data_IF_589097931064
#
_entry.id   IF_589097931064
#
_cell.length_a   1.000
_cell.length_b   1.000
_cell.length_c   1.000
_cell.angle_alpha   90.00
_cell.angle_beta   90.00
_cell.angle_gamma   90.00
#
_symmetry.space_group_name_H-M   'P 1'
#
loop_
_entity.id
_entity.type
_entity.pdbx_description
1 polymer ?
#
# COMPACT_ATOMS: atom_id res chain seq x y z
N UNK A 1 -21.97 2.90 25.85
CA UNK A 1 -23.43 3.93 25.61
C UNK A 1 -24.64 3.21 24.87
N UNK A 2 -25.75 2.57 24.96
CA UNK A 2 -26.69 2.12 24.29
C UNK A 2 -27.51 3.37 23.95
N UNK A 3 -27.75 3.62 22.72
CA UNK A 3 -28.79 4.63 21.90
C UNK A 3 -30.28 3.90 22.33
N UNK A 4 -31.28 5.03 22.94
CA UNK A 4 -32.67 4.28 22.84
C UNK A 4 -33.33 3.82 21.94
N UNK A 5 -34.09 2.93 21.86
CA UNK A 5 -34.61 2.17 20.44
C UNK A 5 -35.44 3.49 20.07
N UNK A 6 -36.31 3.85 20.15
CA UNK A 6 -36.82 5.19 19.54
C UNK A 6 -35.95 5.96 18.52
N UNK A 7 -34.73 6.06 19.03
CA UNK A 7 -33.68 6.82 18.34
C UNK A 7 -32.85 5.67 16.92
N UNK A 8 -32.97 4.56 17.37
CA UNK A 8 -32.39 3.39 16.21
C UNK A 8 -33.42 3.65 15.31
N UNK A 9 -34.69 3.75 15.71
CA UNK A 9 -35.99 3.28 14.80
C UNK A 9 -36.64 4.39 14.15
N UNK A 10 -36.07 5.58 14.33
CA UNK A 10 -36.16 6.64 14.16
C UNK A 10 -35.07 7.42 12.58
N UNK A 11 -33.56 6.72 13.18
CA UNK A 11 -32.85 7.07 12.15
C UNK A 11 -32.47 6.29 11.08
N UNK A 12 -33.25 4.69 11.44
CA UNK A 12 -33.19 3.80 10.72
C UNK A 12 -34.00 4.03 9.75
N UNK A 13 -35.85 4.67 9.80
CA UNK A 13 -36.77 4.57 9.03
C UNK A 13 -36.41 6.09 8.06
N UNK A 14 -35.29 6.69 8.57
CA UNK A 14 -35.23 8.30 7.86
C UNK A 14 -34.38 7.56 6.50
N UNK A 15 -33.43 6.56 7.25
CA UNK A 15 -32.33 6.13 5.83
C UNK A 15 -33.26 4.72 5.23
N UNK A 16 -33.90 4.28 5.42
CA UNK A 16 -34.85 3.91 4.29
C UNK A 16 -35.85 4.51 3.72
N UNK A 17 -36.02 5.90 3.95
CA UNK A 17 -36.77 6.94 3.28
C UNK A 17 -35.95 7.16 2.21
N UNK A 18 -34.97 7.47 2.36
CA UNK A 18 -33.11 8.07 1.80
C UNK A 18 -33.24 7.29 0.93
N UNK A 19 -32.85 6.40 1.20
CA UNK A 19 -32.62 4.84 0.41
C UNK A 19 -33.47 4.59 -0.78
N UNK A 20 -34.76 4.75 -0.52
CA UNK A 20 -35.97 3.80 -1.62
C UNK A 20 -36.51 5.75 -1.99
N UNK A 21 -35.78 6.65 -2.01
CA UNK A 21 -35.86 7.95 -3.21
C UNK A 21 -34.48 7.49 -4.35
N UNK A 22 -33.19 7.35 -3.24
CA UNK A 22 -32.65 7.32 -4.64
C UNK A 22 -32.40 6.49 -5.08
N UNK A 23 -33.21 5.02 -4.66
CA UNK A 23 -33.42 3.70 -5.81
C UNK A 23 -34.13 4.22 -6.97
N UNK A 24 -35.59 5.12 -6.88
CA UNK A 24 -36.31 5.72 -7.45
C UNK A 24 -35.73 6.87 -8.51
N UNK A 25 -34.77 7.58 -8.16
CA UNK A 25 -34.73 8.39 -8.87
C UNK A 25 -34.53 8.33 -10.12
N UNK A 26 -34.88 9.32 -10.98
CA UNK A 26 -34.98 9.02 -12.62
C UNK A 26 -33.20 8.79 -12.88
N UNK A 27 -33.09 10.07 -12.71
CA UNK A 27 -31.05 10.00 -13.33
C UNK A 27 -30.10 8.94 -12.39
N UNK A 28 -30.59 8.29 -11.79
CA UNK A 28 -29.73 7.30 -11.45
C UNK A 28 -30.10 6.12 -11.75
N UNK A 29 -31.53 6.30 -11.99
CA UNK A 29 -31.79 4.89 -13.19
C UNK A 29 -31.49 4.93 -14.54
N UNK A 30 -31.67 5.77 -15.16
CA UNK A 30 -30.33 5.98 -16.20
C UNK A 30 -29.30 5.81 -16.60
N UNK A 31 -28.08 6.58 -15.13
CA UNK A 31 -26.68 6.13 -14.95
C UNK A 31 -26.86 4.55 -14.64
N UNK A 32 -27.90 3.65 -13.91
CA UNK A 32 -27.29 2.48 -13.75
C UNK A 32 -27.70 1.84 -14.71
N UNK A 33 -28.60 2.10 -15.79
CA UNK A 33 -28.90 1.10 -16.98
C UNK A 33 -28.03 1.25 -18.34
N UNK A 34 -27.28 2.52 -17.81
CA UNK A 34 -26.09 2.63 -19.13
C UNK A 34 -24.66 1.49 -18.30
N UNK A 35 -24.44 1.97 -16.78
CA UNK A 35 -23.51 1.31 -16.38
C UNK A 35 -23.83 -0.41 -16.90
N UNK A 36 -24.93 -1.22 -16.57
CA UNK A 36 -25.37 -1.99 -16.58
C UNK A 36 -25.30 -2.81 -18.36
N UNK A 37 -25.56 -1.79 -18.86
CA UNK A 37 -25.23 -2.16 -20.43
C UNK A 37 -23.69 -1.92 -21.02
N UNK A 38 -22.88 -0.91 -20.09
CA UNK A 38 -21.46 -1.34 -20.31
C UNK A 38 -21.05 -2.68 -19.75
N UNK A 39 -21.53 -2.60 -18.67
CA UNK A 39 -20.96 -4.18 -17.87
C UNK A 39 -21.35 -5.35 -18.97
N UNK A 40 -22.64 -5.52 -19.56
CA UNK A 40 -22.95 -6.02 -20.61
C UNK A 40 -22.27 -6.19 -21.74
N UNK A 41 -21.41 -5.12 -22.29
CA UNK A 41 -21.23 -5.05 -23.53
C UNK A 41 -19.28 -5.68 -23.07
N UNK A 42 -19.01 -5.46 -22.08
CA UNK A 42 -17.67 -6.12 -21.36
C UNK A 42 -17.48 -7.59 -21.28
N UNK A 43 -18.73 -8.60 -21.27
CA UNK A 43 -18.74 -9.62 -21.71
C UNK A 43 -19.38 -9.98 -22.53
N UNK A 44 -19.33 -10.07 -24.07
CA UNK A 44 -20.45 -10.76 -24.99
C UNK A 44 -19.94 -12.35 -25.10
N UNK A 45 -20.64 -13.09 -24.67
CA UNK A 45 -21.03 -13.99 -25.07
C UNK A 45 -20.41 -14.92 -24.13
N UNK A 46 -20.43 -14.25 -22.19
CA UNK A 46 -19.28 -15.34 -21.53
C UNK A 46 -21.23 -15.69 -20.54
N UNK A 47 -21.14 -17.25 -20.58
CA UNK A 47 -22.10 -17.60 -19.90
C UNK A 47 -22.27 -17.08 -18.46
N UNK A 48 -23.21 -16.42 -18.30
CA UNK A 48 -23.54 -15.07 -17.18
C UNK A 48 -23.47 -16.26 -15.81
N UNK A 49 -23.27 -17.59 -15.74
CA UNK A 49 -23.60 -18.28 -14.29
C UNK A 49 -21.94 -18.32 -13.78
N UNK A 50 -21.10 -18.27 -14.99
CA UNK A 50 -19.49 -17.80 -15.06
C UNK A 50 -19.17 -16.64 -14.24
N UNK A 51 -20.22 -15.40 -14.21
CA UNK A 51 -19.85 -14.58 -13.58
C UNK A 51 -19.44 -14.47 -12.00
N UNK A 52 -20.16 -14.96 -11.23
CA UNK A 52 -19.68 -14.95 -9.45
C UNK A 52 -18.32 -15.48 -9.84
N UNK A 53 -17.32 -16.76 -10.12
CA UNK A 53 -16.55 -17.28 -10.51
C UNK A 53 -15.57 -16.47 -11.23
N UNK A 54 -16.16 -15.33 -11.93
CA UNK A 54 -15.08 -14.76 -12.52
C UNK A 54 -14.92 -13.20 -11.34
N UNK A 55 -15.80 -12.80 -10.92
CA UNK A 55 -15.98 -11.91 -9.49
C UNK A 55 -15.35 -12.36 -8.26
N UNK A 56 -15.18 -13.59 -7.92
CA UNK A 56 -14.35 -14.14 -6.79
C UNK A 56 -13.21 -14.22 -7.14
N UNK A 57 -12.65 -15.00 -8.82
CA UNK A 57 -11.58 -14.78 -9.32
C UNK A 57 -10.93 -13.56 -9.11
N UNK A 58 -11.38 -12.33 -9.57
CA UNK A 58 -10.76 -10.90 -9.68
C UNK A 58 -10.51 -10.68 -7.93
N UNK A 59 -11.24 -10.44 -7.06
CA UNK A 59 -11.15 -10.14 -5.49
C UNK A 59 -10.20 -11.01 -5.26
N UNK A 60 -9.91 -11.97 -5.09
CA UNK A 60 -8.76 -13.19 -4.76
C UNK A 60 -7.31 -12.78 -5.30
N UNK A 61 -7.61 -12.17 -6.87
CA UNK A 61 -6.28 -12.27 -7.92
C UNK A 61 -5.73 -10.40 -7.47
N UNK A 62 -6.83 -9.79 -6.94
CA UNK A 62 -6.22 -8.38 -6.75
C UNK A 62 -5.72 -8.48 -5.23
N UNK A 63 -6.16 -8.78 -4.77
CA UNK A 63 -6.23 -9.50 -3.00
C UNK A 63 -4.70 -9.76 -2.94
N UNK A 64 -4.29 -11.18 -3.43
CA UNK A 64 -3.10 -11.29 -3.80
C UNK A 64 -2.08 -11.07 -3.79
N UNK A 65 -2.01 -10.32 -5.53
CA UNK A 65 -1.24 -9.33 -5.84
C UNK A 65 -1.02 -8.23 -4.64
N UNK A 66 -1.58 -7.74 -3.92
CA UNK A 66 -1.00 -6.39 -3.29
C UNK A 66 -0.58 -7.14 -2.18
N UNK A 67 -1.30 -8.42 -1.23
CA UNK A 67 -0.08 -8.60 -0.73
C UNK A 67 1.07 -9.24 -0.96
N UNK A 68 1.59 -9.48 -2.33
CA UNK A 68 2.82 -9.46 -2.76
C UNK A 68 3.69 -8.39 -2.85
N UNK A 69 2.93 -7.55 -3.37
CA UNK A 69 3.48 -5.84 -3.58
C UNK A 69 4.23 -5.07 -2.28
N UNK A 70 2.87 -6.01 -0.55
CA UNK A 70 3.26 -5.12 0.66
C UNK A 70 4.69 -5.81 1.02
N UNK A 71 4.99 -7.20 0.90
CA UNK A 71 5.93 -7.99 1.07
C UNK A 71 7.38 -7.39 0.57
N UNK A 72 7.10 -7.28 -0.90
CA UNK A 72 8.43 -6.52 -1.60
C UNK A 72 8.59 -5.74 -1.48
N UNK A 73 7.66 -4.65 -1.00
CA UNK A 73 8.33 -3.18 -0.35
C UNK A 73 8.54 -3.27 1.06
N UNK A 74 8.59 -3.86 1.97
CA UNK A 74 8.84 -4.51 3.05
C UNK A 74 10.06 -4.88 3.03
N UNK A 75 10.63 -6.02 2.65
CA UNK A 75 11.38 -6.39 1.65
C UNK A 75 12.64 -5.49 1.16
N UNK A 76 12.43 -4.41 0.04
CA UNK A 76 12.87 -3.34 0.05
C UNK A 76 13.15 -2.47 0.71
N UNK A 77 12.41 -2.30 2.02
CA UNK A 77 12.87 -1.04 2.66
C UNK A 77 13.88 -1.67 4.14
N UNK A 78 13.67 -3.09 4.24
CA UNK A 78 14.96 -3.37 5.18
C UNK A 78 15.95 -3.65 4.24
N UNK A 79 15.96 -3.98 3.09
CA UNK A 79 17.45 -4.30 2.24
C UNK A 79 17.86 -2.87 1.96
N UNK A 80 17.18 -1.74 1.74
CA UNK A 80 17.49 -0.35 1.31
C UNK A 80 18.61 0.12 2.63
N UNK A 81 17.53 -0.22 4.00
CA UNK A 81 18.29 0.16 5.79
C UNK A 81 19.59 -0.38 5.70
N UNK A 82 19.81 -1.37 5.18
CA UNK A 82 20.97 -2.16 5.65
C UNK A 82 21.80 -2.08 4.77
N UNK A 83 21.96 -1.67 3.31
CA UNK A 83 22.48 -1.19 2.28
C UNK A 83 23.18 0.85 2.75
N UNK A 84 21.97 1.22 3.50
CA UNK A 84 22.47 2.79 3.41
C UNK A 84 23.58 2.24 5.07
N UNK A 85 23.19 1.65 6.12
CA UNK A 85 24.23 1.37 6.76
C UNK A 85 25.18 0.98 6.65
N UNK A 86 25.87 0.17 5.77
CA UNK A 86 26.62 -0.22 5.20
C UNK A 86 27.61 0.88 4.35
N UNK A 87 26.97 1.40 3.93
CA UNK A 87 27.79 3.07 3.50
C UNK A 87 27.84 4.21 4.49
N UNK A 88 27.47 4.35 5.48
CA UNK A 88 27.52 5.52 6.55
C UNK A 88 28.26 4.55 7.60
N UNK A 89 28.87 3.44 7.46
CA UNK A 89 29.52 2.73 8.60
C UNK A 89 30.85 3.16 7.94
N UNK A 90 31.22 4.49 7.38
CA UNK A 90 32.42 5.02 7.39
C UNK A 90 33.95 4.80 8.80
N UNK A 91 33.44 3.72 9.09
CA UNK A 91 34.38 2.90 10.24
C UNK A 91 35.27 1.88 9.63
N UNK A 92 35.14 1.54 8.26
CA UNK A 92 35.58 0.63 7.61
C UNK A 92 37.16 0.99 7.03
N UNK A 93 37.27 2.31 6.61
CA UNK A 93 39.02 2.37 5.92
C UNK A 93 39.28 4.18 6.81
N UNK A 94 39.98 4.00 8.11
CA UNK A 94 40.80 4.76 8.79
C UNK A 94 41.81 4.42 6.96
N UNK A 95 42.45 5.98 6.56
CA UNK A 95 43.71 5.74 5.95
C UNK A 95 44.52 5.42 6.27
N UNK A 96 45.72 4.76 5.43
CA UNK A 96 47.17 4.18 5.43
C UNK A 96 47.37 5.84 4.07
N UNK A 97 48.76 6.37 4.37
CA UNK A 97 49.69 5.63 5.41
C UNK A 97 50.69 7.11 6.15
N UNK A 98 51.29 6.82 6.68
CA UNK A 98 52.54 7.81 6.95
C UNK A 98 53.90 7.26 6.97
N UNK A 99 54.50 7.04 5.38
CA UNK A 99 55.76 6.99 5.44
C UNK A 99 56.77 8.13 5.70
N UNK A 100 57.53 7.79 6.89
CA UNK A 100 58.91 8.93 7.00
C UNK A 100 59.10 10.22 6.65
N UNK A 101 59.55 10.90 7.55
CA UNK A 101 60.61 11.98 7.56
C UNK A 101 61.36 12.30 8.59
N UNK A 102 62.55 12.16 8.62
CA UNK A 102 63.69 12.81 9.67
C UNK A 102 63.47 13.65 10.00
N UNK A 103 64.05 13.73 11.49
CA UNK A 103 64.60 15.22 12.02
C UNK A 103 65.80 14.31 13.49
N UNK A 104 66.70 14.14 13.61
CA UNK A 104 68.07 14.84 13.86
C UNK A 104 68.04 16.06 14.21
N UNK A 105 68.38 16.85 15.21
CA UNK A 105 69.80 17.12 15.68
C UNK A 105 69.95 17.02 17.06
N UNK A 106 70.77 16.13 17.38
CA UNK A 106 72.25 16.67 17.82
C UNK A 106 72.17 17.50 19.47
N UNK A 107 72.97 16.83 20.12
CA UNK A 107 74.07 16.85 21.89
C UNK A 107 73.72 17.04 22.93
N UNK A 108 74.21 16.04 23.94
CA UNK A 108 74.47 16.34 25.20
C UNK A 108 74.88 15.31 25.75
N UNK A 109 75.89 15.29 26.20
CA UNK A 109 77.27 14.97 26.64
C UNK A 109 77.17 14.72 28.28
N UNK A 110 77.45 13.51 29.05
CA UNK A 110 77.64 13.25 30.50
C UNK A 110 77.09 11.89 30.63
N UNK A 111 77.98 10.90 30.90
CA UNK A 111 79.19 10.48 31.32
C UNK A 111 79.93 8.91 31.17
#
# INVERSE_FOLDING_TARGET
MTFPLWFRDAIQQRLDQASARIERHPDLRELRAEEHAAFDAMFPGIDRTKLPEFMDWEDKHHFRRALENERLYIQGMIDGVQLAIALFDDSLFPEKPKSSSSANPDTGSEL
#
